data_IF_297054668188
#
_entry.id   IF_297054668188
#
_cell.length_a   1.000
_cell.length_b   1.000
_cell.length_c   1.000
_cell.angle_alpha   90.00
_cell.angle_beta   90.00
_cell.angle_gamma   90.00
#
_symmetry.space_group_name_H-M   'P 1'
#
loop_
_entity.id
_entity.type
_entity.pdbx_description
1 polymer ?
#
# COMPACT_ATOMS: atom_id res chain seq x y z
N UNK A 1 27.28 -40.06 -15.19
CA UNK A 1 27.45 -39.74 -13.74
C UNK A 1 27.90 -38.10 -14.05
N UNK A 2 26.68 -37.39 -13.26
CA UNK A 2 26.89 -35.84 -13.21
C UNK A 2 27.10 -34.65 -14.06
N UNK A 3 25.71 -34.44 -14.52
CA UNK A 3 25.22 -33.09 -14.58
C UNK A 3 25.01 -32.52 -13.18
N UNK A 4 25.89 -31.16 -13.72
CA UNK A 4 25.98 -30.83 -12.02
C UNK A 4 26.56 -29.36 -12.53
N UNK A 5 25.92 -28.12 -13.26
CA UNK A 5 26.47 -26.93 -13.02
C UNK A 5 24.81 -26.21 -13.27
N UNK A 6 24.14 -26.73 -12.34
CA UNK A 6 22.80 -25.96 -11.79
C UNK A 6 22.71 -24.29 -11.25
N UNK A 7 22.83 -23.74 -12.16
CA UNK A 7 22.63 -22.06 -11.45
C UNK A 7 21.34 -22.03 -10.81
N UNK A 8 22.07 -21.88 -9.22
CA UNK A 8 21.32 -21.36 -8.42
C UNK A 8 20.50 -20.18 -8.52
N UNK A 9 19.54 -20.03 -9.45
CA UNK A 9 18.21 -19.62 -8.93
C UNK A 9 17.91 -19.68 -7.78
N UNK A 10 18.24 -19.17 -6.78
CA UNK A 10 17.51 -19.04 -5.54
C UNK A 10 16.58 -18.38 -5.66
N UNK A 11 15.56 -18.93 -6.27
CA UNK A 11 13.85 -18.01 -6.56
C UNK A 11 13.70 -17.47 -4.46
N UNK A 12 14.89 -16.53 -4.51
CA UNK A 12 14.72 -15.52 -3.45
C UNK A 12 12.82 -14.83 -3.57
N UNK A 13 12.33 -15.54 -2.98
CA UNK A 13 10.88 -15.44 -2.46
C UNK A 13 10.99 -13.70 -2.56
N UNK A 14 10.41 -12.91 -3.70
CA UNK A 14 10.54 -11.59 -3.77
C UNK A 14 9.24 -11.14 -2.69
N UNK A 15 9.60 -10.39 -1.43
CA UNK A 15 8.87 -10.16 -0.36
C UNK A 15 8.19 -8.84 -1.44
N UNK A 16 6.75 -8.77 -1.90
CA UNK A 16 5.82 -8.37 -2.17
C UNK A 16 4.74 -7.98 -1.46
N UNK A 17 4.28 -7.02 -1.44
CA UNK A 17 3.14 -6.83 -0.58
C UNK A 17 1.93 -5.54 -1.73
N UNK A 18 0.85 -6.29 -1.32
CA UNK A 18 -0.33 -5.45 -2.29
C UNK A 18 -1.41 -5.73 -1.31
N UNK A 19 -2.04 -4.35 -1.15
CA UNK A 19 -3.58 -4.21 -0.13
C UNK A 19 -4.32 -2.87 -0.73
N UNK A 20 -5.48 -2.95 -0.73
CA UNK A 20 -6.09 -1.77 -0.99
C UNK A 20 -7.10 -1.64 0.13
N UNK A 21 -7.50 -0.30 0.74
CA UNK A 21 -8.42 0.12 1.69
C UNK A 21 -9.59 1.25 1.23
N UNK A 22 -10.10 0.56 1.48
CA UNK A 22 -11.48 1.31 1.39
C UNK A 22 -12.45 2.36 2.30
N UNK A 23 -12.88 3.44 2.30
CA UNK A 23 -13.95 3.28 3.20
C UNK A 23 -15.11 4.51 2.44
N UNK A 24 -16.44 4.67 3.12
CA UNK A 24 -17.09 5.43 2.62
C UNK A 24 -17.71 6.25 3.45
N UNK A 25 -17.92 7.08 3.00
CA UNK A 25 -18.65 8.45 4.09
C UNK A 25 -19.55 9.27 3.28
N UNK A 26 -20.94 9.17 3.78
CA UNK A 26 -21.69 10.66 3.46
C UNK A 26 -22.20 10.35 2.07
N UNK A 27 -21.83 9.50 0.93
CA UNK A 27 -21.98 8.38 -0.32
C UNK A 27 -20.80 9.35 -0.95
N UNK A 28 -19.54 9.84 -0.11
CA UNK A 28 -18.07 9.64 -0.94
C UNK A 28 -17.28 8.26 -0.60
N UNK A 29 -16.44 8.66 -2.07
CA UNK A 29 -15.74 6.80 -1.65
C UNK A 29 -14.13 7.40 -1.50
N UNK A 30 -13.73 6.67 -1.00
CA UNK A 30 -12.20 6.98 -0.98
C UNK A 30 -11.35 5.43 -0.93
N UNK A 31 -10.44 5.38 -1.56
CA UNK A 31 -9.39 4.40 -2.20
C UNK A 31 -8.26 4.49 -2.22
N UNK A 32 -7.23 3.80 -1.10
CA UNK A 32 -6.25 3.86 -1.34
C UNK A 32 -5.64 2.35 -1.61
N UNK A 33 -5.07 2.53 -2.52
CA UNK A 33 -3.80 1.34 -3.05
C UNK A 33 -2.44 1.40 -2.90
N UNK A 34 -1.60 0.49 -2.41
CA UNK A 34 -0.44 0.34 -1.82
C UNK A 34 0.03 -0.80 -2.07
N UNK A 35 1.35 -0.82 -3.21
CA UNK A 35 1.91 -1.96 -3.62
C UNK A 35 3.67 -1.66 -3.70
N UNK A 36 4.02 -2.56 -3.24
CA UNK A 36 5.63 -2.51 -2.71
C UNK A 36 6.03 -3.55 -2.91
N UNK A 37 7.60 -3.80 -3.72
CA UNK A 37 8.81 -5.01 -3.12
C UNK A 37 9.84 -4.55 -2.85
N UNK A 38 10.70 -5.13 -2.73
CA UNK A 38 12.10 -4.41 -2.40
C UNK A 38 13.13 -3.76 -3.21
N UNK A 39 12.52 -3.18 -4.25
CA UNK A 39 12.76 -2.00 -5.39
C UNK A 39 12.07 -1.18 -5.69
N UNK A 40 10.84 -1.00 -5.54
CA UNK A 40 9.75 -0.41 -5.92
C UNK A 40 8.80 -0.01 -4.96
N UNK A 41 7.53 1.16 -4.90
CA UNK A 41 6.61 1.49 -4.46
C UNK A 41 5.52 2.18 -4.87
N UNK A 42 4.44 1.74 -5.43
CA UNK A 42 3.29 2.81 -6.08
C UNK A 42 2.71 2.54 -4.70
N UNK A 43 2.10 4.01 -4.93
CA UNK A 43 0.69 4.57 -3.90
C UNK A 43 -0.08 5.31 -4.88
N UNK A 44 -1.57 4.89 -4.70
CA UNK A 44 -2.87 5.49 -4.96
C UNK A 44 -3.79 5.67 -4.54
N UNK A 45 -4.06 7.14 -4.41
CA UNK A 45 -5.43 7.50 -3.70
C UNK A 45 -6.62 8.37 -4.37
N UNK A 46 -7.53 7.43 -4.73
CA UNK A 46 -8.61 7.67 -5.40
C UNK A 46 -9.54 9.00 -4.38
N UNK A 47 -10.14 9.12 -4.47
CA UNK A 47 -11.88 10.37 -3.54
C UNK A 47 -12.78 10.34 -4.91
N UNK A 48 -13.64 9.66 -4.71
CA UNK A 48 -15.43 10.03 -5.79
C UNK A 48 -14.76 8.86 -7.28
N UNK A 49 -13.96 8.34 -7.14
CA UNK A 49 -13.19 7.48 -8.57
C UNK A 49 -12.38 9.03 -8.92
N UNK A 50 -11.44 9.86 -8.59
CA UNK A 50 -10.53 10.78 -9.00
C UNK A 50 -9.70 10.41 -8.48
N UNK A 51 -8.68 10.29 -9.10
CA UNK A 51 -7.37 9.79 -8.74
C UNK A 51 -6.87 11.23 -8.00
N UNK A 52 -6.56 11.32 -7.09
CA UNK A 52 -5.77 12.56 -6.12
C UNK A 52 -4.60 12.45 -6.14
N UNK A 53 -4.10 11.50 -6.00
CA UNK A 53 -2.47 11.08 -5.43
C UNK A 53 -2.34 9.71 -5.99
N UNK A 54 -0.84 9.85 -6.47
CA UNK A 54 -0.29 8.70 -7.56
C UNK A 54 1.08 9.08 -6.65
N UNK A 55 1.69 7.71 -6.58
CA UNK A 55 3.43 7.75 -6.25
C UNK A 55 3.72 6.54 -6.71
N UNK A 56 4.72 6.02 -7.97
CA UNK A 56 5.48 5.31 -8.80
C UNK A 56 7.28 5.58 -8.37
N UNK A 57 7.94 4.95 -7.33
CA UNK A 57 9.33 5.16 -7.35
C UNK A 57 9.83 3.85 -6.36
N UNK A 58 11.10 3.97 -6.50
CA UNK A 58 11.91 3.19 -6.08
C UNK A 58 11.60 3.20 -4.10
N UNK A 59 11.80 2.22 -3.97
CA UNK A 59 11.67 1.88 -2.58
C UNK A 59 12.43 2.70 -1.60
N UNK A 60 13.73 2.99 -1.73
CA UNK A 60 14.62 3.53 -0.90
C UNK A 60 13.99 5.15 -0.86
N UNK A 61 13.24 5.76 -2.05
CA UNK A 61 12.42 7.17 -2.02
C UNK A 61 11.12 7.16 -1.75
N UNK A 62 11.03 6.20 -1.56
CA UNK A 62 9.13 6.00 -1.00
C UNK A 62 8.62 6.96 -0.26
N UNK A 63 9.16 7.16 0.99
CA UNK A 63 8.98 8.00 2.05
C UNK A 63 7.92 7.52 2.94
N UNK A 64 8.39 5.76 3.07
CA UNK A 64 7.28 5.50 3.90
C UNK A 64 7.11 5.82 5.33
N UNK A 65 5.65 6.08 5.76
CA UNK A 65 5.41 6.60 7.01
C UNK A 65 4.88 8.27 6.53
N UNK A 66 4.36 8.52 5.44
CA UNK A 66 3.86 9.39 5.05
C UNK A 66 1.98 10.14 5.81
N UNK A 67 1.50 10.95 5.98
CA UNK A 67 0.75 11.87 6.15
C UNK A 67 0.44 12.51 4.55
N UNK A 68 -0.88 12.08 4.04
CA UNK A 68 -1.58 12.84 2.81
C UNK A 68 -2.92 13.48 3.73
N UNK A 69 -3.11 14.75 3.31
CA UNK A 69 -4.33 15.40 3.31
C UNK A 69 -4.95 16.13 2.02
N UNK A 70 -6.40 15.69 1.72
CA UNK A 70 -7.47 16.30 1.08
C UNK A 70 -8.32 17.41 1.55
N UNK A 71 -8.64 17.92 0.40
CA UNK A 71 -10.32 18.22 0.97
C UNK A 71 -11.66 18.03 -0.25
N UNK A 72 -12.61 17.55 0.36
CA UNK A 72 -13.32 17.46 -0.79
C UNK A 72 -14.88 17.97 0.02
N UNK A 73 -15.37 18.80 -0.82
CA UNK A 73 -17.13 19.68 -0.69
C UNK A 73 -17.21 19.99 0.83
N UNK A 74 -16.22 20.41 1.46
CA UNK A 74 -15.64 20.87 2.94
C UNK A 74 -15.20 20.18 3.64
N UNK A 75 -15.00 18.62 3.49
CA UNK A 75 -14.62 17.95 4.20
C UNK A 75 -13.43 17.12 4.04
N UNK A 76 -12.76 17.36 5.34
CA UNK A 76 -11.28 17.29 5.24
C UNK A 76 -10.75 15.59 5.60
N UNK A 77 -9.95 15.30 4.59
CA UNK A 77 -9.63 13.25 4.42
C UNK A 77 -7.83 13.60 5.15
N UNK A 78 -7.69 12.90 5.56
CA UNK A 78 -6.42 12.94 5.93
C UNK A 78 -5.80 11.30 6.24
N UNK A 79 -4.60 10.71 5.39
CA UNK A 79 -4.70 9.26 5.10
C UNK A 79 -2.97 9.32 5.62
N UNK A 80 -2.70 8.37 5.88
CA UNK A 80 -1.62 8.01 6.59
C UNK A 80 -1.02 6.87 6.55
N UNK A 81 -0.22 6.88 5.67
CA UNK A 81 0.31 5.65 5.18
C UNK A 81 1.78 5.24 5.79
N UNK A 82 1.87 3.74 6.62
CA UNK A 82 3.05 3.73 7.39
C UNK A 82 3.25 2.34 7.15
N UNK A 83 4.65 2.08 6.87
CA UNK A 83 5.48 1.08 6.76
C UNK A 83 5.73 0.17 7.95
N UNK A 84 5.04 -1.18 8.26
CA UNK A 84 5.35 -2.08 8.98
C UNK A 84 6.90 -2.43 9.47
N UNK A 85 7.21 -3.16 10.89
CA UNK A 85 8.61 -3.16 10.83
C UNK A 85 9.19 -4.22 9.61
N UNK A 86 10.52 -4.13 9.41
CA UNK A 86 11.26 -4.75 8.80
C UNK A 86 10.13 -5.10 7.09
N UNK A 87 9.73 -3.97 7.12
CA UNK A 87 9.04 -4.40 5.56
C UNK A 87 8.12 -6.09 5.64
N UNK A 88 7.58 -5.72 6.17
CA UNK A 88 6.84 -6.99 6.53
C UNK A 88 5.34 -6.52 6.22
N UNK A 89 4.67 -5.30 6.09
CA UNK A 89 3.15 -5.02 5.72
C UNK A 89 3.70 -3.53 5.65
N UNK A 90 2.06 -3.04 5.17
CA UNK A 90 1.92 -1.94 5.53
C UNK A 90 0.38 -1.68 6.02
N UNK A 91 0.30 -0.38 6.90
CA UNK A 91 -0.47 0.29 7.50
C UNK A 91 -0.95 1.31 7.04
N UNK A 92 -2.77 1.59 6.67
CA UNK A 92 -3.48 2.48 6.38
C UNK A 92 -3.92 3.53 7.24
N UNK A 93 -3.99 4.13 7.64
CA UNK A 93 -5.49 5.13 8.33
C UNK A 93 -6.10 6.00 7.66
N UNK A 94 -7.32 5.85 7.20
CA UNK A 94 -7.94 7.27 6.33
C UNK A 94 -8.63 7.97 7.64
N UNK A 95 -8.80 8.95 8.28
CA UNK A 95 -8.93 9.83 8.98
C UNK A 95 -10.21 10.62 7.72
N UNK A 96 -11.36 10.96 8.39
CA UNK A 96 -12.39 12.14 7.68
C UNK A 96 -13.02 13.06 9.38
N UNK A 97 -12.83 14.18 8.96
CA UNK A 97 -12.79 15.66 10.07
C UNK A 97 -11.77 15.07 11.28
N UNK A 98 -11.11 14.35 11.15
CA UNK A 98 -9.72 14.00 12.18
C UNK A 98 -10.48 12.86 13.22
N UNK A 99 -11.59 12.02 12.57
CA UNK A 99 -12.09 10.85 13.22
C UNK A 99 -11.61 9.93 12.26
N UNK A 100 -11.01 8.89 12.76
CA UNK A 100 -10.91 7.24 12.61
C UNK A 100 -11.75 6.42 11.73
N UNK A 101 -11.72 6.21 10.42
CA UNK A 101 -12.74 5.72 9.69
C UNK A 101 -12.84 3.91 9.33
N UNK A 102 -11.39 3.84 9.60
CA UNK A 102 -10.38 2.25 9.36
C UNK A 102 -11.10 1.52 8.02
N UNK A 103 -9.94 1.72 7.02
CA UNK A 103 -9.69 0.77 6.24
C UNK A 103 -9.06 -0.76 6.95
N UNK A 104 -10.00 -2.28 7.04
CA UNK A 104 -9.66 -3.39 7.37
C UNK A 104 -7.90 -3.22 8.23
N UNK A 105 -8.07 -3.56 9.72
CA UNK A 105 -7.76 -4.13 10.77
C UNK A 105 -6.71 -5.52 10.52
N UNK A 106 -6.50 -6.00 9.42
CA UNK A 106 -6.13 -7.27 9.15
C UNK A 106 -5.12 -7.31 7.90
N UNK A 107 -3.74 -7.16 8.42
CA UNK A 107 -2.50 -7.58 7.20
C UNK A 107 -2.61 -8.94 7.08
N UNK A 108 -3.07 -9.34 5.57
CA UNK A 108 -3.13 -10.71 5.35
C UNK A 108 -1.65 -10.98 5.16
N UNK A 109 -0.86 -11.55 5.14
CA UNK A 109 0.32 -12.13 4.19
C UNK A 109 -0.31 -12.93 3.23
N UNK A 110 -0.09 -12.81 1.86
CA UNK A 110 -0.39 -13.98 1.20
C UNK A 110 1.10 -14.26 0.37
N UNK A 111 1.50 -15.75 0.31
CA UNK A 111 2.19 -15.97 0.19
C UNK A 111 2.08 -15.89 -1.51
N UNK A 112 3.00 -16.02 -2.25
CA UNK A 112 2.85 -16.03 -4.16
C UNK A 112 3.47 -17.37 -4.07
N UNK A 113 1.89 -17.45 -5.03
CA UNK A 113 1.77 -19.04 -5.52
C UNK A 113 2.79 -19.24 -7.00
N UNK A 114 3.88 -19.69 -7.01
CA UNK A 114 4.17 -20.27 -8.13
C UNK A 114 3.80 -21.08 -8.94
N UNK A 115 3.45 -20.68 -10.33
CA UNK A 115 2.65 -20.76 -11.16
C UNK A 115 3.69 -21.87 -11.89
#
# INVERSE_FOLDING_TARGET
>A
MQFSDGLWLMDKAVKYFKKTWQADYQGMSIVVQNEWNLSRCREEVRINGRLVHHLDTPLDRAGLGRRLDFQENGIHIGIKLGSAWHMCGAACQILIDGRYYAGNRIVLFVPKKQN
#
